data_IF_394207256252
#
_entry.id   IF_394207256252
#
_cell.length_a   1.000
_cell.length_b   1.000
_cell.length_c   1.000
_cell.angle_alpha   90.00
_cell.angle_beta   90.00
_cell.angle_gamma   90.00
#
_symmetry.space_group_name_H-M   'P 1'
#
loop_
_entity.id
_entity.type
_entity.pdbx_description
1 polymer ?
#
# COMPACT_ATOMS: atom_id res chain seq x y z
N UNK A 1 8.21 3.41 -21.54
CA UNK A 1 9.51 4.97 -20.17
C UNK A 1 9.35 3.26 -19.41
N UNK A 2 10.65 2.91 -19.32
CA UNK A 2 10.84 2.24 -17.66
C UNK A 2 11.03 3.27 -16.27
N UNK A 3 10.00 2.32 -15.32
CA UNK A 3 10.44 3.48 -14.10
C UNK A 3 12.12 4.01 -13.82
N UNK A 4 12.29 5.31 -14.00
CA UNK A 4 13.58 5.82 -13.73
C UNK A 4 13.65 5.74 -12.13
N UNK A 5 14.19 4.47 -12.10
CA UNK A 5 14.74 3.65 -10.45
C UNK A 5 16.21 3.16 -10.73
N UNK A 6 17.07 3.56 -10.20
CA UNK A 6 18.11 3.04 -10.17
C UNK A 6 18.37 1.81 -9.36
N UNK A 7 19.55 1.25 -10.91
CA UNK A 7 19.84 -0.08 -10.71
C UNK A 7 20.34 -0.53 -9.16
N UNK A 8 20.81 -1.93 -9.43
CA UNK A 8 21.46 -2.53 -8.13
C UNK A 8 23.07 -1.49 -8.21
N UNK A 9 23.63 -1.54 -9.38
CA UNK A 9 24.89 -0.94 -9.60
C UNK A 9 25.06 0.84 -9.30
N UNK A 10 23.96 1.36 -9.73
CA UNK A 10 23.75 2.71 -9.30
C UNK A 10 23.38 3.15 -7.83
N UNK A 11 22.58 2.17 -7.53
CA UNK A 11 22.42 2.32 -5.69
C UNK A 11 23.92 2.12 -5.20
N UNK A 12 24.34 1.24 -5.52
CA UNK A 12 26.34 0.93 -4.66
C UNK A 12 26.87 1.14 -5.16
N UNK A 13 27.19 2.30 -6.50
CA UNK A 13 28.22 2.98 -6.42
C UNK A 13 28.12 4.16 -5.79
N UNK A 14 26.60 4.82 -5.38
CA UNK A 14 26.24 5.57 -4.72
C UNK A 14 26.65 5.41 -2.59
N UNK A 15 26.38 4.16 -2.46
CA UNK A 15 26.76 3.84 -1.34
C UNK A 15 28.24 4.07 -0.99
N UNK A 16 28.92 4.08 -1.56
CA UNK A 16 30.43 3.35 -1.82
C UNK A 16 31.23 5.22 -2.03
N UNK A 17 30.50 6.26 -2.80
CA UNK A 17 30.97 7.58 -2.80
C UNK A 17 30.76 8.09 -1.43
N UNK A 18 29.51 7.94 -0.80
CA UNK A 18 28.65 8.35 0.50
C UNK A 18 29.80 7.95 2.02
N UNK A 19 30.10 6.39 1.73
CA UNK A 19 31.31 6.25 2.96
C UNK A 19 32.37 6.69 2.43
N UNK A 20 32.99 7.00 1.40
CA UNK A 20 34.31 7.50 1.16
C UNK A 20 33.58 9.13 1.68
N UNK A 21 33.07 9.56 1.80
CA UNK A 21 32.93 11.03 1.89
C UNK A 21 32.80 11.37 3.42
N UNK A 22 32.94 9.97 4.12
CA UNK A 22 32.35 9.87 5.74
C UNK A 22 31.12 10.17 6.13
N UNK A 23 30.40 10.46 5.00
CA UNK A 23 28.76 10.61 5.39
C UNK A 23 28.00 9.28 5.67
N UNK A 24 28.06 9.44 7.11
CA UNK A 24 26.81 8.02 7.54
C UNK A 24 25.59 8.41 7.45
N UNK A 25 25.55 7.91 6.41
CA UNK A 25 24.30 7.63 6.20
C UNK A 25 22.90 7.71 7.37
N UNK A 26 23.18 8.63 8.26
CA UNK A 26 22.08 8.36 9.52
C UNK A 26 20.26 7.87 8.88
N UNK A 27 19.98 6.81 9.50
CA UNK A 27 18.55 7.30 9.23
C UNK A 27 17.76 8.20 9.67
N UNK A 28 17.44 8.61 9.34
CA UNK A 28 16.45 9.73 9.82
C UNK A 28 15.58 9.43 10.90
N UNK A 29 16.02 9.70 11.93
CA UNK A 29 14.94 9.25 13.01
C UNK A 29 13.42 9.33 12.75
N UNK A 30 12.58 8.05 12.36
CA UNK A 30 11.57 8.37 12.11
C UNK A 30 10.87 9.03 13.18
N UNK A 31 10.14 10.16 12.70
CA UNK A 31 9.54 10.97 13.39
C UNK A 31 8.34 10.43 13.02
N UNK A 32 7.89 9.53 14.34
CA UNK A 32 6.35 8.76 14.22
C UNK A 32 5.65 10.04 14.17
N UNK A 33 4.76 10.23 13.27
CA UNK A 33 3.42 11.06 12.72
C UNK A 33 2.66 11.25 14.31
N UNK A 34 2.77 11.72 15.29
CA UNK A 34 1.63 11.72 16.06
C UNK A 34 0.49 12.06 15.40
N UNK A 35 -0.42 10.77 15.53
CA UNK A 35 -1.04 10.47 14.39
C UNK A 35 -2.47 11.86 16.12
N UNK A 36 -2.54 12.59 15.70
CA UNK A 36 -3.71 13.63 15.69
C UNK A 36 -5.21 13.06 15.73
N UNK A 37 -5.49 12.17 16.63
CA UNK A 37 -6.57 11.68 16.80
C UNK A 37 -7.71 12.76 16.99
N UNK A 38 -8.26 12.88 15.64
CA UNK A 38 -9.11 14.03 15.86
C UNK A 38 -10.65 13.21 16.15
N UNK A 39 -10.77 13.30 18.31
CA UNK A 39 -12.11 12.51 18.65
C UNK A 39 -13.30 13.05 17.89
N UNK A 40 -13.69 14.09 16.96
CA UNK A 40 -14.65 14.16 16.36
C UNK A 40 -15.19 12.93 15.98
N UNK A 41 -16.65 12.84 15.61
CA UNK A 41 -17.30 11.44 15.07
C UNK A 41 -17.72 11.65 13.75
N UNK A 42 -16.88 10.81 13.46
CA UNK A 42 -16.13 10.05 12.13
C UNK A 42 -17.24 10.24 11.24
N UNK A 43 -17.60 10.80 9.58
CA UNK A 43 -18.64 10.56 8.74
C UNK A 43 -18.82 9.40 8.40
N UNK A 44 -20.36 8.49 8.43
CA UNK A 44 -20.28 7.36 7.84
C UNK A 44 -19.71 6.98 6.78
N UNK A 45 -19.26 5.47 6.57
CA UNK A 45 -18.23 5.10 5.54
C UNK A 45 -19.08 6.01 4.04
N UNK A 46 -20.61 5.23 3.78
CA UNK A 46 -20.78 6.01 2.83
C UNK A 46 -20.69 7.05 2.61
N UNK A 47 -20.57 8.11 3.44
CA UNK A 47 -20.06 9.37 2.61
C UNK A 47 -18.73 9.83 2.85
N UNK A 48 -17.75 9.34 3.53
CA UNK A 48 -16.38 8.69 3.03
C UNK A 48 -16.33 8.31 1.66
N UNK A 49 -16.76 7.18 0.92
CA UNK A 49 -17.39 6.43 -0.13
C UNK A 49 -17.56 7.56 -1.31
N UNK A 50 -18.20 8.22 -1.25
CA UNK A 50 -18.82 8.98 -1.87
C UNK A 50 -17.55 10.52 -2.40
N UNK A 51 -16.76 10.11 -1.58
CA UNK A 51 -16.05 11.76 -1.85
C UNK A 51 -14.67 11.35 -2.31
N UNK A 52 -14.79 9.75 -2.83
CA UNK A 52 -14.04 9.31 -3.64
C UNK A 52 -14.28 9.12 -5.07
N UNK A 53 -13.11 9.93 -6.18
CA UNK A 53 -13.58 10.61 -7.29
C UNK A 53 -14.20 8.87 -7.87
N UNK A 54 -14.52 8.79 -9.54
CA UNK A 54 -15.22 7.82 -9.58
C UNK A 54 -14.63 6.61 -10.49
N UNK A 55 -13.59 6.88 -11.13
CA UNK A 55 -12.55 6.60 -12.00
C UNK A 55 -11.55 5.61 -10.88
N UNK A 56 -11.16 6.73 -9.45
CA UNK A 56 -10.30 5.71 -8.21
C UNK A 56 -11.11 4.48 -7.95
N UNK A 57 -12.62 5.05 -7.37
CA UNK A 57 -12.98 3.90 -6.78
C UNK A 57 -13.48 2.97 -8.21
N UNK A 58 -13.47 2.72 -8.94
CA UNK A 58 -13.36 1.85 -9.78
C UNK A 58 -12.13 0.98 -9.78
N UNK A 59 -11.16 1.34 -9.93
CA UNK A 59 -9.99 1.07 -10.06
C UNK A 59 -9.48 0.24 -8.12
N UNK A 60 -10.63 0.73 -6.87
CA UNK A 60 -10.31 0.48 -5.57
C UNK A 60 -10.77 -0.88 -6.01
N UNK A 61 -12.18 -0.98 -6.21
CA UNK A 61 -13.16 -2.26 -6.27
C UNK A 61 -12.54 -3.19 -7.07
N UNK A 62 -11.76 -3.06 -8.44
CA UNK A 62 -11.24 -3.48 -9.16
C UNK A 62 -10.10 -4.59 -8.58
N UNK A 63 -8.78 -3.98 -7.62
CA UNK A 63 -8.37 -4.48 -7.02
C UNK A 63 -8.68 -5.06 -5.45
N UNK A 64 -9.22 -4.62 -5.02
CA UNK A 64 -10.11 -5.36 -3.15
C UNK A 64 -10.84 -5.79 -3.46
N UNK A 65 -11.63 -5.55 -3.92
CA UNK A 65 -13.45 -6.74 -4.55
C UNK A 65 -12.98 -8.21 -4.31
N UNK A 66 -13.03 -8.91 -3.68
CA UNK A 66 -12.86 -10.40 -3.86
C UNK A 66 -13.90 -10.57 -5.35
N UNK A 67 -13.55 -10.81 -5.86
CA UNK A 67 -13.91 -11.37 -6.98
C UNK A 67 -14.43 -13.11 -6.63
N UNK A 68 -15.43 -13.55 -6.13
CA UNK A 68 -15.18 -15.08 -6.10
C UNK A 68 -15.71 -15.21 -7.87
N UNK A 69 -14.46 -15.89 -8.47
CA UNK A 69 -14.55 -15.48 -9.92
C UNK A 69 -15.44 -16.97 -10.49
N UNK A 70 -15.90 -17.94 -9.83
CA UNK A 70 -15.81 -19.09 -9.88
C UNK A 70 -17.36 -19.66 -8.57
N UNK A 71 -18.61 -19.85 -8.21
CA UNK A 71 -19.05 -20.45 -7.77
C UNK A 71 -19.46 -22.04 -7.84
N UNK A 72 -18.53 -22.74 -6.93
CA UNK A 72 -18.93 -24.27 -7.52
C UNK A 72 -19.85 -25.03 -6.47
N UNK A 73 -20.80 -25.75 -6.81
CA UNK A 73 -21.51 -26.87 -6.44
C UNK A 73 -20.60 -27.91 -5.49
N UNK A 74 -20.20 -27.71 -4.05
CA UNK A 74 -19.90 -28.72 -3.09
C UNK A 74 -20.29 -29.98 -3.19
N UNK A 75 -19.79 -31.32 -3.35
CA UNK A 75 -21.16 -32.26 -2.50
C UNK A 75 -20.89 -32.39 -1.24
N UNK A 76 -22.02 -32.93 -1.02
CA UNK A 76 -22.39 -33.10 0.71
C UNK A 76 -21.31 -33.50 1.33
N UNK A 77 -20.91 -34.73 1.21
CA UNK A 77 -19.79 -36.04 0.91
C UNK A 77 -18.38 -35.38 1.55
N UNK A 78 -18.31 -34.16 1.04
CA UNK A 78 -16.86 -33.31 1.02
C UNK A 78 -16.72 -32.22 2.25
N UNK A 79 -18.33 -31.96 2.59
CA UNK A 79 -18.31 -30.76 4.02
C UNK A 79 -17.57 -31.91 4.86
N UNK A 80 -16.50 -31.69 5.74
CA UNK A 80 -16.46 -32.57 6.97
C UNK A 80 -16.86 -31.62 8.09
N UNK A 81 -18.07 -31.88 8.74
CA UNK A 81 -18.81 -31.71 10.00
C UNK A 81 -17.48 -32.13 11.07
#
# INVERSE_FOLDING_TARGET
MAPLWPDESAESAMMSELGSRGETVRPAAATEAIEETDTAPLPPLDQLVKRIPPAVRATLDELFRATFVTVRRVPKNALKN
#
